data_IF_652740227734
#
_entry.id   IF_652740227734
#
_cell.length_a   1.000
_cell.length_b   1.000
_cell.length_c   1.000
_cell.angle_alpha   90.00
_cell.angle_beta   90.00
_cell.angle_gamma   90.00
#
_symmetry.space_group_name_H-M   'P 1'
#
loop_
_entity.id
_entity.type
_entity.pdbx_description
1 polymer ?
#
# COMPACT_ATOMS: atom_id res chain seq x y z
N UNK A 1 36.52 34.32 -20.62
CA UNK A 1 35.86 32.45 -20.52
C UNK A 1 35.79 32.39 -19.35
N UNK A 2 35.69 33.25 -17.85
CA UNK A 2 34.99 33.33 -16.78
C UNK A 2 33.31 32.97 -16.15
N UNK A 3 32.50 33.70 -17.28
CA UNK A 3 31.14 33.44 -17.15
C UNK A 3 30.25 32.22 -17.40
N UNK A 4 30.99 31.22 -17.92
CA UNK A 4 30.43 30.46 -18.46
C UNK A 4 30.52 28.74 -17.19
N UNK A 5 31.93 29.30 -16.06
CA UNK A 5 31.76 28.34 -15.22
C UNK A 5 30.93 28.18 -13.85
N UNK A 6 30.84 30.16 -13.91
CA UNK A 6 29.37 29.80 -12.28
C UNK A 6 27.98 29.68 -12.80
N UNK A 7 28.01 29.78 -14.36
CA UNK A 7 26.37 29.16 -14.42
C UNK A 7 26.35 28.07 -14.22
N UNK A 8 27.43 27.10 -14.97
CA UNK A 8 27.45 25.35 -14.88
C UNK A 8 27.28 24.63 -13.31
N UNK A 9 28.34 25.68 -12.38
CA UNK A 9 27.97 25.19 -10.77
C UNK A 9 26.71 25.63 -10.57
N UNK A 10 25.86 26.88 -10.90
CA UNK A 10 24.80 27.12 -10.36
C UNK A 10 23.56 26.43 -11.06
N UNK A 11 23.91 25.83 -12.13
CA UNK A 11 22.64 24.51 -12.58
C UNK A 11 23.37 23.54 -12.23
N UNK A 12 23.85 23.13 -11.76
CA UNK A 12 24.09 21.37 -11.37
C UNK A 12 23.82 21.44 -9.46
N UNK A 13 24.12 22.51 -8.58
CA UNK A 13 23.50 22.96 -6.99
C UNK A 13 22.11 23.05 -7.55
N UNK A 14 21.64 23.59 -8.30
CA UNK A 14 20.23 23.85 -8.48
C UNK A 14 19.47 22.28 -9.11
N UNK A 15 19.78 21.86 -9.89
CA UNK A 15 19.07 20.22 -10.37
C UNK A 15 19.40 19.37 -9.32
N UNK A 16 20.71 19.19 -8.70
CA UNK A 16 20.82 18.76 -7.39
C UNK A 16 20.06 18.70 -5.62
N UNK A 17 19.66 19.94 -5.75
CA UNK A 17 18.68 20.74 -4.77
C UNK A 17 17.36 20.51 -4.98
N UNK A 18 16.35 20.29 -6.64
CA UNK A 18 15.92 20.01 -6.78
C UNK A 18 15.61 18.90 -7.10
N UNK A 19 16.33 18.00 -7.45
CA UNK A 19 16.87 16.51 -7.14
C UNK A 19 16.47 15.69 -5.70
N UNK A 20 16.99 16.52 -4.48
CA UNK A 20 16.64 16.18 -3.47
C UNK A 20 15.49 16.22 -2.94
N UNK A 21 14.53 17.82 -3.21
CA UNK A 21 13.04 18.22 -2.88
C UNK A 21 12.10 16.96 -3.47
N UNK A 22 12.50 16.77 -4.68
CA UNK A 22 11.16 15.70 -5.47
C UNK A 22 11.62 14.28 -4.79
N UNK A 23 13.07 13.41 -3.96
CA UNK A 23 13.08 12.62 -3.64
C UNK A 23 12.75 12.65 -1.84
N UNK A 24 12.24 13.71 -1.48
CA UNK A 24 11.61 13.96 -0.15
C UNK A 24 9.89 13.50 -0.37
N UNK A 25 9.60 14.48 -2.01
CA UNK A 25 7.91 14.46 -1.86
C UNK A 25 7.69 13.13 -2.29
N UNK A 26 8.75 12.77 -3.08
CA UNK A 26 7.94 11.39 -3.57
C UNK A 26 8.49 10.23 -2.33
N UNK A 27 9.47 10.07 -1.54
CA UNK A 27 9.19 9.02 -0.05
C UNK A 27 7.76 9.25 0.52
N UNK A 28 7.48 11.04 0.85
CA UNK A 28 6.13 11.30 1.88
C UNK A 28 5.18 10.61 0.97
N UNK A 29 4.87 10.62 0.00
CA UNK A 29 3.75 10.15 -1.19
C UNK A 29 3.86 8.52 -0.95
N UNK A 30 5.26 7.96 -0.89
CA UNK A 30 5.02 6.57 -0.68
C UNK A 30 4.82 6.28 0.47
N UNK A 31 5.22 6.61 1.66
CA UNK A 31 4.87 6.25 2.89
C UNK A 31 2.99 6.62 2.95
N UNK A 32 2.41 7.49 2.67
CA UNK A 32 1.23 7.51 2.56
C UNK A 32 0.60 6.33 1.71
N UNK A 33 1.04 6.29 0.77
CA UNK A 33 0.32 5.07 0.10
C UNK A 33 0.60 3.78 0.62
N UNK A 34 1.92 3.51 1.55
CA UNK A 34 2.05 2.22 2.36
C UNK A 34 1.28 2.07 3.15
N UNK A 35 0.60 3.37 4.27
CA UNK A 35 0.19 3.06 5.15
C UNK A 35 -1.34 3.25 4.89
N UNK A 36 -2.01 3.64 3.44
CA UNK A 36 -2.96 3.59 3.65
C UNK A 36 -3.42 1.95 2.83
N UNK A 37 -2.14 1.22 2.57
CA UNK A 37 -2.67 0.52 2.01
C UNK A 37 -2.66 -0.84 3.02
N UNK A 38 -2.03 -0.47 3.94
CA UNK A 38 -1.88 -1.44 5.22
C UNK A 38 -2.79 -1.38 5.99
N UNK A 39 -3.20 -0.20 6.67
CA UNK A 39 -3.75 -0.07 7.76
C UNK A 39 -5.14 0.30 7.05
N UNK A 40 -5.72 0.77 5.82
CA UNK A 40 -6.99 0.74 5.12
C UNK A 40 -7.49 -0.33 4.53
N UNK A 41 -6.56 -1.52 3.86
CA UNK A 41 -7.29 -3.07 3.81
C UNK A 41 -7.26 -2.96 2.39
N UNK A 42 -8.18 -2.83 1.68
CA UNK A 42 -9.09 -2.54 0.19
C UNK A 42 -9.35 -1.25 0.10
N UNK A 43 -9.22 -0.41 1.20
CA UNK A 43 -9.44 0.81 0.74
C UNK A 43 -11.43 1.53 0.94
N UNK A 44 -12.12 0.83 1.58
CA UNK A 44 -13.51 0.93 1.35
C UNK A 44 -13.53 1.67 2.73
N UNK A 45 -12.44 1.86 3.56
CA UNK A 45 -13.02 2.33 5.20
C UNK A 45 -12.43 3.76 5.08
N UNK A 46 -11.91 4.41 3.80
CA UNK A 46 -11.98 5.61 4.03
C UNK A 46 -12.36 5.98 2.17
N UNK A 47 -13.72 6.25 2.88
CA UNK A 47 -14.32 6.70 1.49
C UNK A 47 -13.84 8.64 1.26
N UNK A 48 -13.68 8.70 0.01
CA UNK A 48 -13.60 10.38 -0.27
C UNK A 48 -14.55 10.96 -0.84
N UNK A 49 -14.92 10.97 -1.46
CA UNK A 49 -16.53 11.03 -2.32
C UNK A 49 -16.92 9.87 -3.19
N UNK A 50 -18.26 9.51 -2.97
CA UNK A 50 -19.19 8.36 -3.34
C UNK A 50 -17.98 7.19 -3.54
N UNK A 51 -18.13 6.64 -4.40
CA UNK A 51 -17.21 5.28 -4.53
C UNK A 51 -15.68 5.87 -4.94
N UNK A 52 -15.36 6.92 -4.65
CA UNK A 52 -13.79 7.25 -4.77
C UNK A 52 -13.21 7.45 -3.32
N UNK A 53 -12.37 6.13 -3.02
CA UNK A 53 -11.27 6.12 -2.22
C UNK A 53 -9.86 6.86 -1.80
N UNK A 54 -9.81 6.88 -0.85
CA UNK A 54 -8.01 7.60 -0.44
C UNK A 54 -7.44 7.07 -1.32
N UNK A 55 -7.49 5.42 -1.40
CA UNK A 55 -6.34 5.13 -1.95
C UNK A 55 -6.71 5.20 -3.75
N UNK A 56 -7.35 5.71 -4.38
CA UNK A 56 -7.41 5.78 -5.76
C UNK A 56 -6.91 7.18 -6.04
N UNK A 57 -7.36 7.98 -5.08
CA UNK A 57 -5.97 9.50 -5.06
C UNK A 57 -4.95 9.47 -5.00
N UNK A 58 -4.32 8.22 -3.84
CA UNK A 58 -2.61 8.18 -3.65
C UNK A 58 -2.61 7.37 -5.10
N UNK A 59 -3.06 6.49 -5.65
CA UNK A 59 -2.72 5.90 -6.76
C UNK A 59 -2.39 7.10 -8.52
N UNK A 60 -3.87 7.78 -8.24
CA UNK A 60 -3.69 8.47 -8.91
C UNK A 60 -2.22 9.16 -8.60
N UNK A 61 -2.31 9.80 -7.73
CA UNK A 61 -1.13 11.18 -7.62
C UNK A 61 0.44 10.30 -8.07
N UNK A 62 0.64 8.96 -7.45
CA UNK A 62 1.33 8.37 -7.63
C UNK A 62 1.97 8.15 -9.03
N UNK A 63 1.34 7.79 -9.77
CA UNK A 63 1.32 7.64 -11.49
C UNK A 63 1.45 8.75 -12.09
N UNK A 64 0.82 10.17 -11.77
CA UNK A 64 0.94 11.52 -11.88
C UNK A 64 2.33 11.56 -11.38
N UNK A 65 3.03 11.49 -10.59
CA UNK A 65 4.31 12.14 -9.92
C UNK A 65 5.32 11.24 -10.64
N UNK A 66 5.18 9.83 -11.12
CA UNK A 66 5.74 8.44 -11.97
C UNK A 66 6.06 9.38 -13.33
N UNK A 67 4.77 9.71 -14.37
CA UNK A 67 5.05 10.13 -15.18
C UNK A 67 6.01 11.17 -15.30
N UNK A 68 6.01 12.42 -14.58
CA UNK A 68 6.79 13.82 -14.36
C UNK A 68 8.20 13.22 -14.07
N UNK A 69 8.36 11.94 -13.30
CA UNK A 69 9.90 10.90 -13.21
C UNK A 69 10.33 10.98 -14.39
N UNK A 70 9.82 10.10 -15.05
CA UNK A 70 9.85 9.78 -16.59
C UNK A 70 10.00 10.32 -17.68
N UNK A 71 9.64 11.55 -17.76
CA UNK A 71 9.18 13.16 -18.60
C UNK A 71 10.92 13.26 -18.30
N UNK A 72 11.22 13.40 -17.10
CA UNK A 72 12.41 13.84 -16.51
C UNK A 72 13.79 13.05 -17.03
N UNK A 73 13.34 11.85 -17.56
CA UNK A 73 14.49 10.69 -17.96
C UNK A 73 15.01 10.06 -17.00
N UNK A 74 14.24 9.81 -16.16
CA UNK A 74 14.77 9.24 -14.70
C UNK A 74 14.49 7.47 -15.48
N UNK A 75 15.80 6.46 -15.23
CA UNK A 75 15.88 5.45 -16.47
C UNK A 75 14.58 4.48 -15.68
N UNK A 76 13.81 3.75 -16.21
CA UNK A 76 12.95 2.87 -15.92
C UNK A 76 14.05 1.54 -16.25
N UNK A 77 14.27 0.16 -15.23
CA UNK A 77 14.66 -0.64 -15.46
C UNK A 77 14.31 -1.51 -16.88
N UNK A 78 14.68 -2.47 -17.61
CA UNK A 78 14.54 -3.08 -19.24
C UNK A 78 13.49 -3.94 -18.35
N UNK A 79 13.55 -5.11 -17.16
CA UNK A 79 12.82 -6.00 -16.88
C UNK A 79 11.41 -5.55 -16.29
N UNK A 80 11.28 -4.39 -15.68
CA UNK A 80 10.24 -3.59 -15.40
C UNK A 80 9.34 -3.43 -16.67
N UNK A 81 10.08 -2.59 -17.47
CA UNK A 81 9.50 -1.85 -19.05
C UNK A 81 8.45 -3.37 -19.38
N UNK A 82 9.39 -4.44 -19.47
CA UNK A 82 8.92 -5.92 -20.04
C UNK A 82 7.56 -6.70 -19.17
N UNK A 83 7.75 -6.52 -17.91
CA UNK A 83 6.44 -6.63 -17.23
C UNK A 83 5.37 -5.83 -16.81
N UNK A 84 6.03 -4.39 -17.61
CA UNK A 84 4.64 -3.28 -17.74
C UNK A 84 3.91 -3.54 -19.06
N UNK A 85 4.80 -3.96 -20.14
CA UNK A 85 4.55 -4.63 -21.55
C UNK A 85 3.51 -5.82 -21.57
N UNK A 86 4.27 -7.30 -20.99
CA UNK A 86 3.42 -8.16 -20.71
C UNK A 86 1.92 -7.96 -19.93
N UNK A 87 2.41 -7.71 -18.98
CA UNK A 87 1.31 -6.89 -18.20
C UNK A 87 -0.23 -6.04 -19.11
N UNK A 88 0.30 -5.18 -19.51
CA UNK A 88 -0.41 -4.33 -20.58
C UNK A 88 -1.19 -5.20 -21.36
N UNK A 89 -0.79 -6.07 -22.19
CA UNK A 89 -0.83 -6.95 -23.26
C UNK A 89 -2.15 -7.80 -22.76
N UNK A 90 -1.51 -8.65 -20.91
CA UNK A 90 -2.30 -9.77 -21.22
C UNK A 90 -3.56 -9.13 -20.53
N UNK A 91 -3.74 -7.79 -19.86
CA UNK A 91 -5.21 -6.77 -19.66
C UNK A 91 -5.86 -6.40 -20.83
N UNK A 92 -5.62 -6.07 -21.91
CA UNK A 92 -6.09 -5.83 -22.71
C UNK A 92 -6.46 -6.51 -23.95
N UNK A 93 -6.06 -7.98 -23.87
CA UNK A 93 -6.61 -9.59 -24.25
C UNK A 93 -7.80 -9.77 -23.42
N UNK A 94 -7.74 -9.52 -22.31
CA UNK A 94 -8.79 -10.36 -21.52
C UNK A 94 -9.85 -9.15 -21.26
N UNK A 95 -9.96 -7.96 -22.04
CA UNK A 95 -10.67 -6.86 -21.96
C UNK A 95 -11.58 -7.00 -23.18
N UNK A 96 -10.66 -7.42 -24.62
CA UNK A 96 -10.92 -7.68 -25.73
C UNK A 96 -11.84 -8.69 -25.72
N UNK A 97 -11.38 -10.17 -25.06
CA UNK A 97 -11.78 -10.98 -25.47
C UNK A 97 -13.35 -11.53 -23.89
N UNK A 98 -13.76 -10.10 -23.35
CA UNK A 98 -15.15 -9.92 -22.51
C UNK A 98 -15.86 -9.46 -23.76
N UNK A 99 -15.51 -8.39 -24.28
CA UNK A 99 -15.87 -7.61 -24.81
C UNK A 99 -16.35 -8.06 -26.33
N UNK A 100 -16.12 -9.13 -27.23
CA UNK A 100 -16.37 -10.11 -27.92
C UNK A 100 -17.76 -11.24 -28.07
N UNK A 101 -16.85 -11.64 -26.71
CA UNK A 101 -18.53 -12.47 -25.45
C UNK A 101 -19.07 -11.54 -25.21
N UNK A 102 -19.83 -10.71 -25.26
CA UNK A 102 -20.74 -9.97 -25.25
C UNK A 102 -21.19 -9.65 -23.41
N UNK A 103 -19.96 -9.60 -22.78
CA UNK A 103 -19.84 -9.01 -21.52
C UNK A 103 -20.08 -7.34 -21.20
N UNK A 104 -21.20 -7.26 -20.57
CA UNK A 104 -21.43 -5.85 -19.88
C UNK A 104 -20.17 -5.08 -19.48
N UNK A 105 -20.13 -3.72 -20.55
CA UNK A 105 -18.98 -2.99 -20.13
C UNK A 105 -18.74 -2.53 -19.06
N UNK A 106 -19.49 -2.38 -18.15
CA UNK A 106 -19.73 -1.96 -16.32
C UNK A 106 -19.02 -3.18 -15.80
N UNK A 107 -19.74 -4.22 -16.22
CA UNK A 107 -18.17 -5.52 -15.38
C UNK A 107 -17.34 -6.10 -15.62
N UNK A 108 -16.68 -5.89 -17.15
CA UNK A 108 -15.43 -5.58 -17.52
C UNK A 108 -14.95 -4.01 -16.64
N UNK A 109 -15.52 -3.34 -16.90
CA UNK A 109 -14.82 -1.87 -15.96
C UNK A 109 -14.31 -2.69 -14.39
N UNK A 110 -15.43 -3.59 -13.96
CA UNK A 110 -15.70 -3.93 -12.46
C UNK A 110 -14.38 -4.97 -12.11
N UNK A 111 -13.93 -5.83 -13.45
CA UNK A 111 -12.63 -6.26 -12.99
C UNK A 111 -11.05 -5.89 -13.65
N UNK A 112 -11.29 -4.72 -14.48
CA UNK A 112 -10.51 -4.19 -15.03
C UNK A 112 -9.50 -3.26 -13.74
N UNK A 113 -10.79 -2.36 -12.89
CA UNK A 113 -10.01 -1.79 -11.88
C UNK A 113 -8.98 -2.33 -11.14
N UNK A 114 -9.14 -3.11 -10.32
CA UNK A 114 -8.04 -3.79 -9.41
C UNK A 114 -6.92 -3.99 -10.32
N UNK A 115 -7.04 -4.31 -11.23
CA UNK A 115 -5.37 -4.71 -12.33
C UNK A 115 -5.31 -3.48 -12.24
N UNK A 116 -5.48 -2.59 -12.94
CA UNK A 116 -4.84 -1.10 -13.24
C UNK A 116 -4.45 -0.75 -11.97
N UNK A 117 -4.57 -1.12 -10.85
CA UNK A 117 -3.40 -0.88 -9.69
C UNK A 117 -1.98 -1.55 -9.62
N UNK A 118 -1.71 -2.45 -10.71
CA UNK A 118 -0.12 -3.54 -10.86
C UNK A 118 1.05 -2.11 -11.62
N UNK A 119 0.15 -0.92 -11.85
CA UNK A 119 0.90 0.20 -12.29
C UNK A 119 1.50 1.43 -11.05
N UNK A 120 1.49 0.97 -10.09
CA UNK A 120 1.75 1.15 -9.28
C UNK A 120 3.27 1.14 -8.95
N UNK A 121 3.53 0.30 -8.95
CA UNK A 121 5.01 -0.59 -8.99
C UNK A 121 5.91 0.04 -10.19
N UNK A 122 5.62 1.29 -10.79
CA UNK A 122 6.32 2.03 -11.70
C UNK A 122 6.94 3.13 -10.91
N UNK A 123 5.48 3.57 -9.40
CA UNK A 123 6.42 4.60 -8.52
C UNK A 123 7.14 3.78 -7.92
N UNK A 124 6.91 2.65 -6.98
CA UNK A 124 7.69 2.12 -6.18
C UNK A 124 9.31 2.17 -6.60
N UNK A 125 9.39 1.56 -7.76
CA UNK A 125 10.97 1.15 -8.65
C UNK A 125 10.90 2.66 -8.94
N UNK A 126 10.50 3.81 -9.07
CA UNK A 126 11.42 5.05 -9.17
C UNK A 126 11.61 5.82 -7.71
N UNK A 127 10.68 5.66 -6.71
CA UNK A 127 11.13 6.10 -5.36
C UNK A 127 12.33 5.28 -4.39
N UNK A 128 11.86 3.78 -4.23
CA UNK A 128 12.77 2.86 -3.80
C UNK A 128 14.00 2.83 -4.83
N UNK A 129 15.21 3.30 -4.32
CA UNK A 129 16.48 3.07 -4.73
C UNK A 129 17.61 2.65 -3.90
N UNK A 130 17.67 2.50 -2.62
CA UNK A 130 18.87 1.94 -2.16
C UNK A 130 18.05 0.52 -0.88
N UNK A 131 19.09 -0.12 -0.73
CA UNK A 131 19.07 -1.26 0.42
C UNK A 131 18.42 -0.62 1.91
N UNK A 132 19.15 1.05 2.10
CA UNK A 132 18.03 1.56 3.01
C UNK A 132 16.56 1.69 3.09
N UNK A 133 16.63 2.20 1.54
CA UNK A 133 14.93 2.60 1.63
C UNK A 133 13.86 1.41 2.02
N UNK A 134 14.52 -0.24 0.73
CA UNK A 134 13.89 -0.99 1.35
C UNK A 134 13.58 -1.78 2.92
N UNK A 135 15.01 -1.50 3.46
CA UNK A 135 14.79 -1.58 4.76
C UNK A 135 14.15 -0.27 6.03
N UNK A 136 13.70 0.76 5.43
CA UNK A 136 12.74 1.51 5.95
C UNK A 136 11.20 1.26 5.49
N UNK A 137 10.79 0.27 4.32
CA UNK A 137 9.48 0.30 4.04
C UNK A 137 9.48 -1.26 5.24
N UNK A 138 10.49 -2.11 5.31
CA UNK A 138 10.37 -3.00 6.10
C UNK A 138 9.83 -2.55 7.65
N UNK A 139 10.44 -1.62 8.20
CA UNK A 139 10.26 -1.16 9.53
C UNK A 139 9.11 -0.49 9.43
N UNK A 140 8.60 -0.09 8.34
CA UNK A 140 7.37 0.83 8.45
C UNK A 140 6.39 -0.44 8.60
N UNK A 141 6.34 -1.74 7.52
CA UNK A 141 5.43 -2.82 8.05
C UNK A 141 5.36 -3.20 8.74
N UNK A 142 6.80 -3.64 9.73
CA UNK A 142 6.66 -4.30 11.48
C UNK A 142 5.81 -3.34 11.99
N UNK A 143 6.19 -1.62 11.76
CA UNK A 143 5.36 -0.85 12.46
C UNK A 143 3.34 -0.92 12.64
N UNK A 144 3.22 -0.99 11.45
CA UNK A 144 2.15 -0.84 10.67
C UNK A 144 1.33 -2.31 11.36
N UNK A 145 2.02 -3.58 11.56
CA UNK A 145 1.70 -4.67 12.39
C UNK A 145 1.19 -5.00 13.74
N UNK A 146 2.67 -4.46 13.61
CA UNK A 146 2.14 -3.87 15.38
C UNK A 146 1.39 -2.92 15.90
N UNK A 147 0.69 -1.77 15.23
CA UNK A 147 -0.60 -1.24 15.51
C UNK A 147 -1.79 -2.02 15.70
N UNK A 148 -1.97 -2.30 14.09
CA UNK A 148 -3.16 -3.30 13.90
C UNK A 148 -3.43 -4.27 14.76
N UNK A 149 -2.15 -4.94 15.92
CA UNK A 149 -2.13 -6.25 16.21
C UNK A 149 -2.38 -5.58 17.86
N UNK A 150 -1.97 -4.54 18.11
CA UNK A 150 -2.56 -3.80 19.17
C UNK A 150 -3.86 -2.93 19.23
N UNK A 151 -4.08 -2.93 18.16
CA UNK A 151 -5.63 -2.36 18.08
C UNK A 151 -6.64 -3.54 18.08
N UNK A 152 -6.43 -4.22 17.31
CA UNK A 152 -7.21 -5.99 17.68
C UNK A 152 -7.42 -6.35 18.81
N UNK A 153 -6.08 -6.44 20.05
CA UNK A 153 -5.92 -6.86 21.01
C UNK A 153 -6.70 -5.98 21.79
N UNK A 154 -6.53 -4.65 21.65
CA UNK A 154 -7.60 -3.97 22.58
C UNK A 154 -9.09 -4.13 22.11
N UNK A 155 -9.21 -4.02 21.34
CA UNK A 155 -10.60 -4.76 20.77
C UNK A 155 -11.33 -5.76 21.47
N UNK A 156 -10.53 -6.60 21.35
CA UNK A 156 -10.85 -8.04 22.00
C UNK A 156 -11.11 -7.92 23.49
N UNK A 157 -9.96 -7.38 24.46
CA UNK A 157 -10.81 -6.86 25.25
C UNK A 157 -11.28 -5.82 26.34
N UNK A 158 -11.46 -5.05 25.00
CA UNK A 158 -12.75 -4.06 24.85
C UNK A 158 -14.41 -4.77 24.82
N UNK A 159 -14.18 -5.59 24.04
CA UNK A 159 -15.51 -6.72 23.82
C UNK A 159 -15.80 -7.50 25.03
N UNK A 160 -14.68 -8.21 25.37
CA UNK A 160 -14.46 -9.46 26.59
C UNK A 160 -15.39 -8.47 27.91
N UNK A 161 -14.85 -7.53 28.32
CA UNK A 161 -15.04 -6.41 29.29
C UNK A 161 -16.68 -5.89 29.03
N UNK A 162 -17.30 -5.94 28.32
CA UNK A 162 -18.82 -5.70 28.19
C UNK A 162 -18.60 -4.15 27.46
N UNK A 163 -17.36 -3.48 26.94
CA UNK A 163 -17.04 -1.69 27.09
C UNK A 163 -17.89 -1.67 25.33
N UNK A 164 -17.51 -2.51 24.49
CA UNK A 164 -18.10 -2.80 23.00
C UNK A 164 -19.58 -3.56 22.85
N UNK A 165 -20.59 -3.04 22.84
CA UNK A 165 -21.90 -3.90 22.50
C UNK A 165 -21.53 -4.42 20.59
N UNK A 166 -21.67 -5.73 21.03
CA UNK A 166 -21.36 -6.50 19.71
C UNK A 166 -22.19 -6.88 18.36
N UNK A 167 -23.84 -6.37 18.81
CA UNK A 167 -24.33 -6.40 17.69
C UNK A 167 -23.95 -4.98 16.73
N UNK A 168 -24.30 -3.71 17.31
CA UNK A 168 -24.26 -2.59 17.28
C UNK A 168 -22.57 -2.47 16.33
N UNK A 169 -21.31 -3.04 16.65
CA UNK A 169 -20.51 -3.40 16.16
C UNK A 169 -20.78 -4.02 14.68
N UNK A 170 -21.47 -5.05 14.39
CA UNK A 170 -21.32 -5.91 13.68
C UNK A 170 -22.07 -5.24 12.84
N UNK A 171 -23.19 -4.42 12.80
CA UNK A 171 -23.83 -3.43 11.75
C UNK A 171 -23.32 -2.53 11.15
N UNK A 172 -22.27 -1.82 12.14
CA UNK A 172 -21.46 -0.47 11.76
C UNK A 172 -20.44 -1.08 10.65
N UNK A 173 -19.38 -2.45 11.15
CA UNK A 173 -18.55 -2.52 10.59
C UNK A 173 -19.03 -3.89 8.93
N UNK A 174 -20.15 -4.52 9.07
CA UNK A 174 -20.73 -5.13 7.87
C UNK A 174 -20.32 -4.13 6.47
N UNK A 175 -20.88 -3.04 7.24
CA UNK A 175 -21.30 -1.94 5.93
C UNK A 175 -19.77 -1.49 5.07
N UNK A 176 -18.82 -2.02 5.54
CA UNK A 176 -17.47 -1.52 5.02
C UNK A 176 -16.70 -2.75 3.81
N UNK A 177 -17.69 -3.95 4.29
CA UNK A 177 -16.70 -4.94 3.11
C UNK A 177 -15.31 -5.81 3.32
N UNK A 178 -14.88 -4.76 4.50
CA UNK A 178 -13.65 -4.86 4.64
C UNK A 178 -13.45 -6.55 6.19
N UNK A 179 -14.53 -6.21 6.56
CA UNK A 179 -14.51 -7.35 7.97
C UNK A 179 -15.19 -8.59 7.45
N UNK A 180 -14.70 -9.40 7.50
CA UNK A 180 -15.44 -10.82 7.15
C UNK A 180 -15.53 -11.42 9.12
N UNK A 181 -16.78 -11.32 8.63
CA UNK A 181 -17.18 -11.84 10.56
C UNK A 181 -17.67 -13.29 10.51
N UNK A 182 -16.94 -13.67 11.70
CA UNK A 182 -17.50 -15.18 12.06
C UNK A 182 -18.19 -15.92 13.38
N UNK A 183 -19.66 -15.52 13.10
CA UNK A 183 -20.72 -15.81 14.29
C UNK A 183 -20.21 -14.48 15.36
N UNK A 184 -20.70 -14.63 16.44
CA UNK A 184 -20.26 -13.38 17.95
C UNK A 184 -18.85 -14.00 18.25
N UNK A 185 -18.60 -14.23 17.98
CA UNK A 185 -16.88 -14.77 18.43
C UNK A 185 -15.90 -13.69 18.04
N UNK A 186 -15.50 -13.23 16.53
CA UNK A 186 -14.37 -12.13 16.32
C UNK A 186 -14.78 -11.85 14.48
N UNK A 187 -13.85 -11.17 14.55
CA UNK A 187 -13.43 -10.75 12.93
C UNK A 187 -12.57 -10.87 12.12
N UNK A 188 -12.18 -11.50 11.23
CA UNK A 188 -10.67 -10.97 10.09
C UNK A 188 -10.81 -9.86 9.34
N UNK A 189 -9.99 -8.92 9.46
CA UNK A 189 -9.99 -7.51 8.94
C UNK A 189 -8.91 -8.30 7.37
N UNK A 190 -9.54 -7.92 6.89
CA UNK A 190 -8.37 -8.02 4.98
C UNK A 190 -7.19 -7.48 5.56
N UNK A 191 -6.61 -6.54 6.03
CA UNK A 191 -5.56 -5.90 6.17
C UNK A 191 -4.87 -6.67 7.44
N UNK A 192 -4.98 -7.92 8.45
CA UNK A 192 -4.62 -8.46 8.62
C UNK A 192 -3.43 -9.36 7.83
N UNK A 193 -3.68 -9.60 6.13
CA UNK A 193 -2.49 -10.40 5.75
C UNK A 193 -1.24 -9.64 5.84
N UNK A 194 -0.86 -8.21 6.60
CA UNK A 194 0.12 -7.64 6.74
C UNK A 194 0.61 -7.82 7.78
N UNK A 195 0.10 -8.59 8.72
CA UNK A 195 0.55 -8.57 10.02
C UNK A 195 1.53 -10.06 9.94
N UNK A 196 1.18 -10.81 8.91
CA UNK A 196 1.93 -12.31 8.50
C UNK A 196 3.39 -11.28 7.80
N UNK A 197 3.62 -10.92 6.72
CA UNK A 197 4.90 -9.81 6.37
C UNK A 197 5.24 -8.81 7.45
N UNK A 198 4.76 -8.03 8.12
CA UNK A 198 5.40 -7.78 9.02
C UNK A 198 6.16 -8.33 10.14
N UNK A 199 5.77 -9.96 10.52
CA UNK A 199 6.50 -10.62 10.99
C UNK A 199 7.49 -11.41 10.39
N UNK A 200 7.24 -11.85 9.01
CA UNK A 200 8.25 -11.79 8.29
C UNK A 200 9.97 -10.97 8.60
N UNK A 201 9.49 -9.60 8.17
CA UNK A 201 10.47 -8.52 8.34
C UNK A 201 11.01 -8.44 10.06
N UNK A 202 10.14 -8.81 10.71
CA UNK A 202 10.82 -8.89 12.12
C UNK A 202 11.87 -9.64 12.78
N UNK A 203 12.31 -10.55 11.89
CA UNK A 203 12.67 -11.88 12.37
C UNK A 203 14.45 -11.14 11.76
N UNK A 204 14.30 -9.79 11.67
CA UNK A 204 16.45 -9.46 12.13
C UNK A 204 16.89 -9.64 13.47
N UNK A 205 18.11 -9.18 13.58
CA UNK A 205 19.18 -9.24 14.52
C UNK A 205 18.92 -9.17 16.48
N UNK A 206 17.87 -9.48 16.68
CA UNK A 206 17.70 -8.83 17.97
C UNK A 206 16.67 -9.42 18.74
N UNK A 207 17.10 -10.82 19.06
CA UNK A 207 16.78 -12.22 19.50
C UNK A 207 15.22 -11.93 20.85
N UNK A 208 15.42 -11.19 21.61
CA UNK A 208 14.11 -11.03 22.91
C UNK A 208 12.79 -9.52 22.50
N UNK A 209 13.53 -8.72 22.04
CA UNK A 209 12.03 -7.66 21.38
C UNK A 209 11.36 -8.08 20.23
N UNK A 210 12.31 -8.98 19.41
CA UNK A 210 11.73 -9.55 18.65
C UNK A 210 10.64 -10.52 19.13
N UNK A 211 11.06 -11.45 19.96
CA UNK A 211 10.27 -12.14 20.08
C UNK A 211 8.64 -11.88 21.26
N UNK A 212 9.13 -10.88 21.59
CA UNK A 212 7.83 -10.36 22.06
C UNK A 212 6.90 -9.99 20.94
N UNK A 213 7.59 -8.92 20.07
CA UNK A 213 6.68 -8.64 18.92
C UNK A 213 5.81 -9.61 18.00
N UNK A 214 6.67 -10.95 17.93
CA UNK A 214 6.43 -11.94 16.95
C UNK A 214 5.33 -12.42 18.14
N UNK A 215 5.23 -12.66 19.08
CA UNK A 215 4.80 -13.29 20.40
C UNK A 215 2.83 -12.25 20.19
N UNK A 216 3.04 -11.34 20.04
CA UNK A 216 1.94 -10.19 20.11
C UNK A 216 1.26 -10.78 18.71
N UNK A 217 1.97 -10.85 17.40
CA UNK A 217 0.98 -10.63 16.35
C UNK A 217 0.81 -12.18 16.23
N UNK A 218 1.36 -12.94 16.62
CA UNK A 218 1.14 -14.49 16.65
C UNK A 218 -0.54 -14.63 17.75
N UNK A 219 -0.56 -14.15 18.74
CA UNK A 219 -1.63 -13.96 19.54
C UNK A 219 -3.17 -13.27 18.83
N UNK A 220 -2.51 -12.04 17.94
CA UNK A 220 -3.96 -11.48 17.28
C UNK A 220 -4.07 -12.16 16.42
N UNK A 221 -3.22 -12.85 15.71
CA UNK A 221 -3.59 -14.39 14.50
C UNK A 221 -4.65 -15.02 15.25
N UNK A 222 -3.73 -15.53 15.79
CA UNK A 222 -4.59 -17.03 16.64
C UNK A 222 -6.00 -16.20 17.21
N UNK A 223 -6.53 -15.50 17.93
CA UNK A 223 -7.47 -14.94 18.44
C UNK A 223 -8.54 -14.59 16.83
N UNK A 224 -7.92 -14.23 15.92
CA UNK A 224 -8.64 -14.16 14.13
C UNK A 224 -9.39 -15.08 14.24
N UNK A 225 -8.94 -16.32 14.49
CA UNK A 225 -9.00 -18.07 14.13
C UNK A 225 -10.12 -17.82 15.24
N UNK A 226 -10.36 -17.92 16.54
CA UNK A 226 -11.24 -18.54 17.52
C UNK A 226 -12.11 -17.27 17.58
#
# INVERSE_FOLDING_TARGET
MLSNRWRLSNLTQFIAAERWKQLDLGRALFFLCLLELVLGGAGTLTPVAGAFTLRMLFFLLALFYSLILVLKAHPIRRDSFTLFGAHTFLLTTGVLCGLVNGAPSAAVFLDVKPLVFFYVLVFFELTVKTKADVETVGRLLQRCAMIMATAYLVYVASMRSGLIYWPRFYEYMSDFGEFAFRDDRGFFYKGFLYLCIGVFFSFDKRRILTAGRILLVFTAIFLTST
#
